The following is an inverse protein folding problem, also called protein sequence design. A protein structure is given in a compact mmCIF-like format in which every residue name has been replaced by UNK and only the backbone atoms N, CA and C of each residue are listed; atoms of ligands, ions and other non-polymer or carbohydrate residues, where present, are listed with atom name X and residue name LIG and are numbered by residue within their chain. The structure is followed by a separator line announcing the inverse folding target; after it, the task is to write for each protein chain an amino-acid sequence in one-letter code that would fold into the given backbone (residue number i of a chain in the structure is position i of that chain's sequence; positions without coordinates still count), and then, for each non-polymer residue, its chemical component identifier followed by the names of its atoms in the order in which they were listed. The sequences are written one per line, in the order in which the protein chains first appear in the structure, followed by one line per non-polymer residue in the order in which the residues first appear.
data_IF_657425133607
#
_entry.id   IF_657425133607
#
_cell.length_a   1.000
_cell.length_b   1.000
_cell.length_c   1.000
_cell.angle_alpha   90.00
_cell.angle_beta   90.00
_cell.angle_gamma   90.00
#
_symmetry.space_group_name_H-M   'P 1'
#
loop_
_entity.id
_entity.type
_entity.pdbx_description
1 polymer ?
2 water ?
#
# COMPACT_ATOMS: atom_id res chain seq x y z
N UNK A 2 6.59 -15.73 -16.59
CA UNK A 2 6.54 -14.26 -16.52
C UNK A 2 5.39 -13.89 -15.60
N UNK A 3 5.55 -12.77 -14.90
CA UNK A 3 4.47 -12.05 -14.20
C UNK A 3 4.17 -10.82 -15.02
N UNK A 4 2.91 -10.59 -15.31
CA UNK A 4 2.46 -9.48 -16.17
C UNK A 4 1.37 -8.74 -15.50
N UNK A 5 1.62 -7.48 -15.16
CA UNK A 5 0.53 -6.66 -14.61
C UNK A 5 -0.26 -6.06 -15.79
N UNK A 6 -1.56 -6.26 -15.82
CA UNK A 6 -2.48 -5.72 -16.85
C UNK A 6 -3.38 -4.71 -16.17
N UNK A 7 -3.10 -3.43 -16.39
CA UNK A 7 -3.62 -2.39 -15.51
C UNK A 7 -4.24 -1.28 -16.33
N UNK A 8 -5.40 -0.79 -15.94
CA UNK A 8 -5.98 0.40 -16.53
C UNK A 8 -5.25 1.66 -16.11
N UNK A 9 -4.96 2.48 -17.10
CA UNK A 9 -4.45 3.82 -16.89
C UNK A 9 -3.11 4.05 -17.56
N UNK A 10 -2.97 5.21 -18.20
CA UNK A 10 -1.74 5.57 -18.90
C UNK A 10 -1.18 6.88 -18.39
N UNK A 11 -1.75 7.45 -17.35
CA UNK A 11 -1.33 8.76 -16.88
C UNK A 11 -0.67 8.67 -15.50
N UNK A 13 1.83 9.38 -12.64
CA UNK A 13 2.88 10.35 -12.33
C UNK A 13 4.26 9.70 -12.27
N UNK A 14 5.29 10.48 -12.53
CA UNK A 14 6.63 9.97 -12.57
C UNK A 14 7.05 9.29 -11.25
N UNK A 15 6.61 9.82 -10.12
CA UNK A 15 6.99 9.21 -8.85
C UNK A 15 6.47 7.77 -8.65
N UNK A 16 5.26 7.54 -9.10
CA UNK A 16 4.64 6.23 -9.11
C UNK A 16 5.37 5.30 -10.03
N UNK A 17 5.62 5.78 -11.26
CA UNK A 17 6.38 4.94 -12.22
C UNK A 17 7.75 4.55 -11.67
N UNK A 18 8.42 5.53 -11.12
CA UNK A 18 9.74 5.35 -10.55
C UNK A 18 9.71 4.28 -9.45
N UNK A 19 8.80 4.41 -8.49
CA UNK A 19 8.67 3.44 -7.43
C UNK A 19 8.29 2.08 -7.94
N UNK A 20 7.42 2.05 -8.92
CA UNK A 20 7.01 0.80 -9.56
C UNK A 20 8.19 0.07 -10.23
N UNK A 21 8.94 0.81 -11.01
CA UNK A 21 10.00 0.20 -11.72
C UNK A 21 11.20 -0.05 -10.76
N UNK A 22 11.29 0.64 -9.61
CA UNK A 22 12.31 0.31 -8.59
C UNK A 22 12.19 -1.16 -8.18
N UNK A 23 10.99 -1.70 -8.20
CA UNK A 23 10.79 -3.09 -7.81
C UNK A 23 10.78 -4.01 -9.03
N UNK A 24 10.13 -3.57 -10.09
CA UNK A 24 10.07 -4.35 -11.32
C UNK A 24 11.48 -4.78 -11.76
N UNK A 25 12.43 -3.84 -11.66
CA UNK A 25 13.76 -4.10 -12.14
C UNK A 25 14.51 -5.13 -11.33
N UNK A 26 14.05 -5.39 -10.12
CA UNK A 26 14.74 -6.33 -9.24
C UNK A 26 14.47 -7.79 -9.59
N UNK A 27 13.42 -8.08 -10.37
CA UNK A 27 13.17 -9.45 -10.71
C UNK A 27 14.26 -9.94 -11.59
N UNK A 28 14.62 -11.18 -11.40
CA UNK A 28 15.75 -11.77 -12.15
C UNK A 28 15.32 -12.09 -13.56
N UNK A 29 16.32 -12.30 -14.41
CA UNK A 29 16.11 -12.57 -15.80
C UNK A 29 15.24 -13.80 -16.04
N UNK A 30 15.27 -14.77 -15.12
CA UNK A 30 14.46 -15.98 -15.26
C UNK A 30 12.99 -15.88 -14.85
N UNK A 32 10.80 -12.72 -15.51
CA UNK A 32 10.44 -11.39 -16.00
C UNK A 32 9.14 -10.85 -15.37
N UNK A 33 9.13 -9.55 -15.09
CA UNK A 33 8.00 -8.82 -14.48
C UNK A 33 7.71 -7.64 -15.46
N UNK A 34 6.53 -7.69 -16.08
CA UNK A 34 6.16 -6.75 -17.15
C UNK A 34 4.89 -6.02 -16.83
N UNK A 35 4.72 -4.86 -17.49
CA UNK A 35 3.48 -4.10 -17.46
C UNK A 35 2.85 -3.89 -18.80
N UNK A 36 1.52 -4.03 -18.88
CA UNK A 36 0.71 -3.65 -20.03
C UNK A 36 -0.35 -2.66 -19.50
N UNK A 37 -0.35 -1.43 -20.03
CA UNK A 37 -1.35 -0.43 -19.66
C UNK A 37 -2.49 -0.48 -20.65
N UNK A 38 -3.71 -0.50 -20.10
CA UNK A 38 -4.94 -0.41 -20.91
C UNK A 38 -5.47 1.01 -20.78
N UNK A 39 -5.89 1.66 -21.87
CA UNK A 39 -6.40 3.03 -21.78
C UNK A 39 -7.67 3.02 -20.95
N UNK A 40 -7.85 4.03 -20.09
CA UNK A 40 -9.10 4.17 -19.42
C UNK A 40 -10.20 4.66 -20.37
N UNK A 41 -11.41 4.11 -20.26
CA UNK A 41 -12.49 4.66 -21.03
C UNK A 41 -12.85 6.07 -20.63
N UNK A 42 -13.32 6.86 -21.60
CA UNK A 42 -13.73 8.25 -21.31
C UNK A 42 -15.07 8.24 -20.59
N UNK A 43 -15.13 8.77 -19.39
CA UNK A 43 -16.37 8.84 -18.62
C UNK A 43 -17.08 10.19 -18.77
N UNK A 44 -17.51 10.50 -19.98
CA UNK A 44 -18.25 11.70 -20.27
C UNK A 44 -19.63 11.76 -19.68
N UNK A 45 -20.28 12.87 -19.96
CA UNK A 45 -21.48 13.29 -19.23
C UNK A 45 -22.59 12.25 -19.33
N UNK A 46 -22.77 11.71 -20.50
CA UNK A 46 -23.81 10.71 -20.67
C UNK A 46 -23.29 9.30 -20.93
N UNK A 47 -22.09 8.99 -20.48
CA UNK A 47 -21.55 7.66 -20.81
C UNK A 47 -22.04 6.66 -19.77
N UNK A 48 -22.23 5.41 -20.21
CA UNK A 48 -22.66 4.31 -19.35
C UNK A 48 -21.41 3.66 -18.81
N UNK A 49 -21.18 3.91 -17.55
CA UNK A 49 -20.11 3.36 -16.81
C UNK A 49 -20.04 1.84 -17.05
N UNK A 50 -21.16 1.13 -17.16
CA UNK A 50 -21.09 -0.33 -17.32
C UNK A 50 -20.43 -0.67 -18.64
N UNK A 51 -20.80 0.06 -19.70
CA UNK A 51 -20.21 -0.19 -20.99
C UNK A 51 -18.73 0.18 -21.04
N UNK A 52 -18.38 1.28 -20.39
CA UNK A 52 -16.98 1.68 -20.31
C UNK A 52 -16.18 0.62 -19.64
N UNK A 53 -16.71 0.15 -18.53
CA UNK A 53 -16.02 -0.92 -17.82
C UNK A 53 -15.89 -2.22 -18.60
N UNK A 54 -16.95 -2.61 -19.29
CA UNK A 54 -16.97 -3.82 -20.10
C UNK A 54 -15.88 -3.73 -21.18
N UNK A 55 -15.73 -2.55 -21.76
CA UNK A 55 -14.73 -2.35 -22.80
C UNK A 55 -13.31 -2.43 -22.20
N UNK A 56 -13.08 -1.75 -21.06
CA UNK A 56 -11.75 -1.91 -20.40
C UNK A 56 -11.49 -3.39 -20.20
N UNK A 57 -12.49 -4.10 -19.67
CA UNK A 57 -12.31 -5.53 -19.40
C UNK A 57 -12.00 -6.40 -20.60
N UNK A 58 -12.67 -6.14 -21.72
CA UNK A 58 -12.38 -6.88 -22.96
C UNK A 58 -10.92 -6.70 -23.32
N UNK A 59 -10.44 -5.46 -23.19
CA UNK A 59 -9.04 -5.20 -23.53
C UNK A 59 -8.07 -5.87 -22.53
N UNK A 61 -8.69 -8.62 -20.77
CA UNK A 61 -8.71 -10.06 -21.00
C UNK A 61 -8.00 -10.42 -22.31
N UNK A 62 -8.06 -9.55 -23.30
CA UNK A 62 -7.33 -9.84 -24.54
C UNK A 62 -5.80 -9.80 -24.26
N UNK A 63 -5.36 -8.89 -23.42
CA UNK A 63 -3.92 -8.79 -23.06
C UNK A 63 -3.48 -10.00 -22.27
N UNK A 64 -4.37 -10.54 -21.45
CA UNK A 64 -4.03 -11.68 -20.60
C UNK A 64 -3.96 -12.98 -21.35
N UNK A 65 -4.75 -13.13 -22.40
CA UNK A 65 -4.69 -14.35 -23.19
C UNK A 65 -5.01 -15.57 -22.38
N UNK A 66 -4.24 -16.63 -22.61
CA UNK A 66 -4.36 -17.86 -21.90
C UNK A 66 -3.59 -17.94 -20.53
N UNK A 67 -3.08 -16.80 -20.05
CA UNK A 67 -2.41 -16.75 -18.77
C UNK A 67 -3.31 -17.14 -17.60
N UNK A 68 -2.69 -17.56 -16.50
CA UNK A 68 -3.40 -17.64 -15.22
C UNK A 68 -3.82 -16.24 -14.86
N UNK A 69 -5.11 -16.04 -14.54
CA UNK A 69 -5.59 -14.72 -14.21
C UNK A 69 -5.82 -14.55 -12.74
N UNK A 70 -5.12 -13.61 -12.14
CA UNK A 70 -5.32 -13.22 -10.74
C UNK A 70 -5.79 -11.77 -10.74
N UNK A 71 -6.94 -11.49 -10.16
CA UNK A 71 -7.43 -10.12 -10.08
C UNK A 71 -7.06 -9.51 -8.72
N UNK A 72 -6.76 -8.22 -8.74
CA UNK A 72 -6.62 -7.46 -7.51
C UNK A 72 -8.03 -6.88 -7.24
N UNK A 73 -8.70 -7.27 -6.17
CA UNK A 73 -10.08 -6.84 -5.95
C UNK A 73 -10.24 -6.82 -4.44
N UNK A 74 -10.97 -5.83 -3.91
CA UNK A 74 -11.11 -5.76 -2.43
C UNK A 74 -11.76 -7.03 -1.75
N UNK A 75 -12.65 -7.78 -2.38
CA UNK A 75 -13.11 -9.05 -1.79
C UNK A 75 -12.19 -10.29 -1.94
N UNK A 76 -11.03 -10.08 -2.52
CA UNK A 76 -10.08 -11.17 -2.70
C UNK A 76 -9.43 -11.67 -1.41
N UNK A 77 -8.57 -12.67 -1.59
CA UNK A 77 -7.89 -13.29 -0.43
C UNK A 77 -6.91 -12.29 0.23
N UNK A 78 -6.99 -12.09 1.55
CA UNK A 78 -6.09 -11.16 2.23
C UNK A 78 -4.75 -11.83 2.53
N UNK A 79 -4.03 -12.19 1.47
CA UNK A 79 -2.79 -12.97 1.63
C UNK A 79 -1.77 -12.20 2.50
N UNK A 80 -1.14 -12.91 3.44
CA UNK A 80 0.04 -12.37 4.08
C UNK A 80 1.28 -12.67 3.24
N UNK A 81 2.45 -12.18 3.65
CA UNK A 81 3.64 -12.38 2.81
C UNK A 81 4.00 -13.85 2.67
N UNK A 82 4.05 -14.62 3.74
CA UNK A 82 4.25 -16.05 3.55
C UNK A 82 3.29 -16.71 2.60
N UNK A 83 1.99 -16.43 2.69
CA UNK A 83 0.96 -17.05 1.83
C UNK A 83 1.25 -16.59 0.38
N UNK A 84 1.70 -15.33 0.18
CA UNK A 84 2.00 -14.86 -1.18
C UNK A 84 3.19 -15.61 -1.78
N UNK A 85 4.19 -15.90 -0.99
CA UNK A 85 5.29 -16.78 -1.40
C UNK A 85 4.81 -18.18 -1.78
N UNK A 86 3.93 -18.74 -1.00
CA UNK A 86 3.29 -20.03 -1.34
C UNK A 86 2.49 -19.98 -2.66
N UNK A 87 1.82 -18.86 -2.90
CA UNK A 87 1.12 -18.71 -4.15
C UNK A 87 2.10 -18.61 -5.30
N UNK A 88 3.19 -17.87 -5.14
CA UNK A 88 4.19 -17.81 -6.18
C UNK A 88 4.70 -19.23 -6.52
N UNK A 89 4.90 -20.08 -5.49
CA UNK A 89 5.30 -21.48 -5.70
C UNK A 89 4.21 -22.25 -6.50
N UNK A 90 2.95 -22.05 -6.16
CA UNK A 90 1.84 -22.62 -6.95
C UNK A 90 1.84 -22.18 -8.40
N UNK A 91 2.04 -20.87 -8.62
CA UNK A 91 2.06 -20.34 -9.96
C UNK A 91 3.16 -20.97 -10.77
N UNK A 92 4.32 -21.15 -10.14
CA UNK A 92 5.47 -21.73 -10.81
C UNK A 92 5.21 -23.17 -11.31
N UNK A 93 4.48 -23.93 -10.52
CA UNK A 93 4.14 -25.31 -10.82
C UNK A 93 3.18 -25.40 -12.01
N UNK A 94 2.45 -24.32 -12.27
CA UNK A 94 1.35 -24.33 -13.26
C UNK A 94 1.87 -24.42 -14.68
N UNK A 95 2.93 -23.67 -14.98
CA UNK A 95 3.53 -23.60 -16.31
C UNK A 95 3.21 -22.33 -17.06
N UNK A 96 2.01 -21.80 -16.83
CA UNK A 96 1.58 -20.58 -17.54
C UNK A 96 2.15 -19.35 -16.91
N UNK A 97 2.33 -18.35 -17.76
CA UNK A 97 2.52 -17.01 -17.23
C UNK A 97 1.31 -16.55 -16.40
N UNK A 98 1.53 -15.58 -15.53
CA UNK A 98 0.48 -15.01 -14.67
C UNK A 98 0.20 -13.58 -15.07
N UNK A 99 -1.06 -13.27 -15.30
CA UNK A 99 -1.53 -11.90 -15.46
C UNK A 99 -2.28 -11.46 -14.20
N UNK A 100 -1.86 -10.33 -13.67
CA UNK A 100 -2.47 -9.71 -12.51
C UNK A 100 -3.23 -8.47 -12.98
N UNK A 101 -4.57 -8.46 -12.78
CA UNK A 101 -5.44 -7.50 -13.39
C UNK A 101 -5.83 -6.44 -12.35
N UNK A 102 -5.56 -5.18 -12.71
CA UNK A 102 -5.81 -4.04 -11.87
C UNK A 102 -6.71 -3.05 -12.61
N UNK A 103 -7.92 -2.89 -12.10
CA UNK A 103 -8.88 -1.95 -12.63
C UNK A 103 -8.60 -0.51 -12.25
N UNK A 104 -9.28 0.41 -12.88
CA UNK A 104 -9.30 1.77 -12.36
C UNK A 104 -10.20 1.98 -11.13
N UNK A 105 -10.49 3.24 -10.74
CA UNK A 105 -11.28 3.49 -9.53
C UNK A 105 -12.67 2.89 -9.57
N UNK A 106 -13.20 2.69 -10.78
CA UNK A 106 -14.53 2.09 -10.91
C UNK A 106 -14.52 0.57 -10.93
N UNK A 107 -13.32 -0.02 -10.91
CA UNK A 107 -13.16 -1.43 -10.66
C UNK A 107 -13.03 -2.30 -11.89
N UNK A 108 -13.43 -3.56 -11.70
CA UNK A 108 -13.27 -4.59 -12.76
C UNK A 108 -14.60 -4.98 -13.31
N UNK A 109 -14.62 -5.28 -14.59
CA UNK A 109 -15.88 -5.70 -15.20
C UNK A 109 -16.32 -7.09 -14.69
N UNK A 110 -17.60 -7.42 -14.85
CA UNK A 110 -18.06 -8.78 -14.53
C UNK A 110 -17.30 -9.89 -15.30
N UNK A 111 -16.92 -9.64 -16.56
CA UNK A 111 -16.20 -10.66 -17.33
C UNK A 111 -14.81 -10.89 -16.76
N UNK A 112 -14.15 -9.83 -16.31
CA UNK A 112 -12.84 -9.99 -15.63
C UNK A 112 -12.95 -10.75 -14.31
N UNK A 113 -13.98 -10.46 -13.54
CA UNK A 113 -14.17 -11.17 -12.27
C UNK A 113 -14.50 -12.63 -12.50
N UNK A 114 -15.24 -12.88 -13.57
CA UNK A 114 -15.59 -14.26 -13.91
C UNK A 114 -14.40 -15.01 -14.46
N UNK A 115 -13.45 -14.27 -15.05
CA UNK A 115 -12.26 -14.92 -15.63
C UNK A 115 -11.13 -15.16 -14.59
N UNK A 116 -11.30 -14.64 -13.39
CA UNK A 116 -10.27 -14.74 -12.39
C UNK A 116 -10.16 -16.18 -11.92
N UNK A 117 -8.98 -16.76 -11.93
CA UNK A 117 -8.76 -18.02 -11.24
C UNK A 117 -8.53 -17.86 -9.75
N UNK A 118 -7.93 -16.72 -9.39
CA UNK A 118 -7.77 -16.34 -7.98
C UNK A 118 -7.95 -14.82 -7.90
N UNK A 119 -8.28 -14.34 -6.70
CA UNK A 119 -8.43 -12.93 -6.44
C UNK A 119 -7.68 -12.59 -5.14
N UNK A 120 -7.04 -11.42 -5.12
CA UNK A 120 -6.10 -11.02 -4.11
C UNK A 120 -6.51 -9.61 -3.60
N UNK A 121 -6.71 -9.50 -2.29
CA UNK A 121 -6.96 -8.22 -1.62
C UNK A 121 -5.73 -7.77 -0.86
N UNK A 122 -5.22 -6.61 -1.23
CA UNK A 122 -4.03 -6.03 -0.58
C UNK A 122 -4.39 -5.42 0.78
N UNK A 123 -5.61 -4.91 0.89
CA UNK A 123 -6.01 -4.12 2.07
C UNK A 123 -7.52 -4.05 2.17
N UNK A 124 -8.03 -3.78 3.37
CA UNK A 124 -9.44 -3.38 3.57
C UNK A 124 -9.73 -1.99 3.05
N UNK A 125 -8.68 -1.17 2.93
CA UNK A 125 -8.81 0.21 2.48
C UNK A 125 -9.01 0.21 0.96
N UNK A 126 -9.64 1.28 0.51
CA UNK A 126 -9.81 1.54 -0.89
C UNK A 126 -8.53 2.20 -1.38
N UNK A 127 -7.66 1.42 -1.98
CA UNK A 127 -6.36 1.94 -2.41
C UNK A 127 -6.46 2.49 -3.81
N UNK A 128 -5.70 3.55 -4.09
CA UNK A 128 -5.68 4.16 -5.40
C UNK A 128 -4.84 3.34 -6.38
N UNK A 129 -5.30 3.25 -7.60
CA UNK A 129 -4.61 2.50 -8.63
C UNK A 129 -3.10 2.60 -8.65
N UNK A 130 -2.52 3.81 -8.66
CA UNK A 130 -1.05 3.90 -8.64
C UNK A 130 -0.38 3.14 -7.51
N UNK A 131 -0.95 3.21 -6.30
CA UNK A 131 -0.35 2.53 -5.19
C UNK A 131 -0.55 1.05 -5.23
N UNK A 132 -1.64 0.63 -5.86
CA UNK A 132 -1.81 -0.80 -6.12
C UNK A 132 -0.69 -1.34 -7.00
N UNK A 133 -0.30 -0.63 -8.05
CA UNK A 133 0.75 -1.09 -8.95
C UNK A 133 2.05 -1.25 -8.15
N UNK A 134 2.37 -0.24 -7.30
CA UNK A 134 3.65 -0.27 -6.58
C UNK A 134 3.59 -1.42 -5.58
N UNK A 135 2.46 -1.54 -4.87
CA UNK A 135 2.30 -2.58 -3.84
C UNK A 135 2.38 -4.01 -4.44
N UNK A 136 1.79 -4.21 -5.59
CA UNK A 136 1.85 -5.52 -6.25
C UNK A 136 3.29 -5.82 -6.62
N UNK A 137 4.03 -4.85 -7.19
CA UNK A 137 5.41 -5.14 -7.57
C UNK A 137 6.27 -5.44 -6.34
N UNK A 138 6.15 -4.62 -5.30
CA UNK A 138 7.02 -4.83 -4.11
C UNK A 138 6.70 -6.14 -3.39
N UNK A 139 5.40 -6.46 -3.27
CA UNK A 139 5.02 -7.59 -2.44
C UNK A 139 5.40 -8.86 -3.13
N UNK A 140 5.24 -8.89 -4.44
CA UNK A 140 5.66 -10.05 -5.20
C UNK A 140 7.19 -10.18 -5.23
N UNK A 141 7.94 -9.08 -5.27
CA UNK A 141 9.38 -9.11 -5.11
C UNK A 141 9.74 -9.76 -3.75
N UNK A 142 9.05 -9.31 -2.71
CA UNK A 142 9.27 -9.82 -1.40
C UNK A 142 9.06 -11.33 -1.40
N UNK A 143 7.92 -11.75 -1.97
CA UNK A 143 7.61 -13.16 -2.02
C UNK A 143 8.68 -13.89 -2.81
N UNK A 144 9.11 -13.35 -3.95
CA UNK A 144 10.17 -13.98 -4.75
C UNK A 144 11.40 -14.18 -3.86
N UNK A 145 11.80 -13.15 -3.14
CA UNK A 145 13.01 -13.16 -2.29
C UNK A 145 12.95 -14.26 -1.22
N UNK A 146 11.76 -14.52 -0.70
CA UNK A 146 11.55 -15.62 0.25
C UNK A 146 11.79 -16.95 -0.46
N UNK A 147 11.26 -17.09 -1.65
CA UNK A 147 11.39 -18.35 -2.39
C UNK A 147 12.77 -18.70 -2.80
N UNK A 148 13.64 -17.71 -2.94
CA UNK A 148 15.01 -17.92 -3.40
C UNK A 148 16.05 -17.69 -2.28
N UNK A 149 15.60 -17.47 -1.05
CA UNK A 149 16.53 -17.16 0.05
C UNK A 149 17.45 -15.93 -0.26
N UNK A 150 16.90 -14.93 -0.91
CA UNK A 150 17.53 -13.63 -1.00
C UNK A 150 17.18 -12.74 0.20
N UNK A 151 18.14 -11.99 0.75
CA UNK A 151 18.00 -11.27 2.06
C UNK A 151 16.99 -10.12 2.29
N UNK A 152 16.36 -9.70 1.25
CA UNK A 152 15.42 -8.57 1.30
C UNK A 152 14.36 -8.64 2.40
N UNK A 153 13.70 -9.78 2.60
CA UNK A 153 12.65 -9.92 3.64
C UNK A 153 13.26 -10.14 5.02
N UNK B 2 -3.86 18.30 14.70
CA UNK B 2 -2.83 17.99 13.73
C UNK B 2 -2.70 16.48 13.65
N UNK B 3 -2.36 16.01 12.47
CA UNK B 3 -2.00 14.61 12.26
C UNK B 3 -0.51 14.59 12.10
N UNK B 4 0.19 13.83 12.96
CA UNK B 4 1.64 13.78 13.00
C UNK B 4 2.15 12.37 12.75
N UNK B 5 2.80 12.11 11.63
CA UNK B 5 3.44 10.80 11.41
C UNK B 5 4.81 10.82 12.12
N UNK B 6 5.07 9.86 12.98
CA UNK B 6 6.36 9.71 13.65
C UNK B 6 6.96 8.39 13.16
N UNK B 7 8.01 8.52 12.36
CA UNK B 7 8.47 7.38 11.57
C UNK B 7 9.95 7.23 11.66
N UNK B 8 10.41 6.00 11.76
CA UNK B 8 11.83 5.78 11.73
C UNK B 8 12.38 5.83 10.31
N UNK B 9 13.47 6.55 10.15
CA UNK B 9 14.23 6.65 8.92
C UNK B 9 14.25 8.04 8.32
N UNK B 10 15.40 8.39 7.78
CA UNK B 10 15.60 9.68 7.15
C UNK B 10 16.04 9.39 5.72
N UNK B 11 16.04 10.40 4.89
CA UNK B 11 16.52 10.22 3.50
C UNK B 11 15.80 9.05 2.76
N UNK B 13 13.77 7.38 -0.36
CA UNK B 13 14.00 7.47 -1.79
C UNK B 13 13.25 8.68 -2.33
N UNK B 14 13.74 9.30 -3.38
CA UNK B 14 13.14 10.51 -3.88
C UNK B 14 11.69 10.29 -4.28
N UNK B 15 11.35 9.13 -4.86
CA UNK B 15 9.99 8.88 -5.33
C UNK B 15 9.03 8.82 -4.14
N UNK B 16 9.52 8.30 -3.02
CA UNK B 16 8.76 8.23 -1.78
C UNK B 16 8.54 9.62 -1.22
N UNK B 17 9.61 10.42 -1.19
CA UNK B 17 9.50 11.82 -0.73
C UNK B 17 8.51 12.57 -1.56
N UNK B 18 8.53 12.33 -2.87
CA UNK B 18 7.63 13.07 -3.76
C UNK B 18 6.18 12.65 -3.61
N UNK B 19 5.93 11.35 -3.54
CA UNK B 19 4.59 10.82 -3.43
C UNK B 19 4.03 11.20 -2.05
N UNK B 20 4.83 11.02 -1.02
CA UNK B 20 4.43 11.42 0.33
C UNK B 20 3.98 12.88 0.38
N UNK B 21 4.79 13.77 -0.19
CA UNK B 21 4.51 15.19 -0.20
C UNK B 21 3.23 15.51 -0.95
N UNK B 22 2.99 14.80 -2.03
CA UNK B 22 1.88 15.08 -2.88
C UNK B 22 0.58 14.86 -2.10
N UNK B 23 0.56 13.86 -1.21
CA UNK B 23 -0.63 13.72 -0.35
C UNK B 23 -0.66 14.69 0.79
N UNK B 24 0.49 14.86 1.44
CA UNK B 24 0.55 15.80 2.57
C UNK B 24 0.07 17.20 2.13
N UNK B 25 0.41 17.60 0.92
CA UNK B 25 0.10 18.97 0.46
C UNK B 25 -1.42 19.18 0.25
N UNK B 26 -2.19 18.10 0.27
CA UNK B 26 -3.64 18.21 0.06
C UNK B 26 -4.31 18.69 1.31
N UNK B 27 -3.70 18.47 2.46
CA UNK B 27 -4.38 18.84 3.72
C UNK B 27 -4.43 20.37 3.88
N UNK B 28 -5.57 20.87 4.32
CA UNK B 28 -5.75 22.31 4.45
C UNK B 28 -5.11 22.85 5.73
N UNK B 29 -5.12 24.17 5.84
CA UNK B 29 -4.51 24.85 6.96
C UNK B 29 -5.12 24.39 8.27
N UNK B 30 -6.44 24.08 8.25
CA UNK B 30 -7.08 23.71 9.50
C UNK B 30 -6.86 22.30 9.97
N UNK B 32 -3.34 20.41 9.99
CA UNK B 32 -1.94 20.20 9.68
C UNK B 32 -1.58 18.75 9.60
N UNK B 33 -0.80 18.37 8.60
CA UNK B 33 -0.29 17.00 8.42
C UNK B 33 1.25 17.12 8.34
N UNK B 34 1.90 16.54 9.31
CA UNK B 34 3.32 16.72 9.61
C UNK B 34 4.04 15.39 9.77
N UNK B 35 5.37 15.43 9.53
CA UNK B 35 6.22 14.27 9.59
C UNK B 35 7.39 14.55 10.54
N UNK B 36 7.59 13.67 11.49
CA UNK B 36 8.80 13.59 12.28
C UNK B 36 9.53 12.33 11.99
N UNK B 37 10.77 12.48 11.55
CA UNK B 37 11.66 11.38 11.30
C UNK B 37 12.60 11.11 12.49
N UNK B 38 12.63 9.85 12.92
CA UNK B 38 13.51 9.35 13.98
C UNK B 38 14.66 8.63 13.32
N UNK B 39 15.88 8.95 13.70
CA UNK B 39 17.03 8.25 13.11
C UNK B 39 16.97 6.76 13.33
N UNK B 40 17.22 5.99 12.28
CA UNK B 40 17.35 4.53 12.39
C UNK B 40 18.68 4.19 13.06
N UNK B 41 18.64 3.32 14.05
CA UNK B 41 19.88 2.87 14.69
C UNK B 41 20.73 2.04 13.74
N UNK B 42 22.04 2.13 13.89
CA UNK B 42 23.01 1.43 13.01
C UNK B 42 23.06 0.03 13.54
N UNK B 43 22.90 -0.97 12.67
CA UNK B 43 22.95 -2.35 13.13
C UNK B 43 24.19 -3.05 12.62
N UNK B 44 25.35 -2.83 13.28
CA UNK B 44 26.61 -3.49 12.93
C UNK B 44 26.71 -4.93 13.37
N UNK B 45 27.91 -5.53 13.27
CA UNK B 45 28.02 -7.00 13.36
C UNK B 45 27.70 -7.51 14.76
N UNK B 46 28.05 -6.70 15.76
CA UNK B 46 27.80 -7.10 17.11
C UNK B 46 26.68 -6.27 17.74
N UNK B 47 25.83 -5.67 16.91
CA UNK B 47 24.75 -4.81 17.38
C UNK B 47 23.82 -5.52 18.36
N UNK B 48 23.39 -4.77 19.36
CA UNK B 48 22.40 -5.26 20.31
C UNK B 48 21.08 -4.86 19.72
N UNK B 49 20.44 -5.79 19.03
CA UNK B 49 19.23 -5.45 18.29
C UNK B 49 18.08 -4.99 19.17
N UNK B 50 17.90 -5.66 20.30
CA UNK B 50 16.86 -5.27 21.29
C UNK B 50 17.10 -3.82 21.77
N UNK B 51 18.33 -3.45 22.10
CA UNK B 51 18.63 -2.11 22.62
C UNK B 51 18.40 -1.02 21.56
N UNK B 52 18.79 -1.30 20.31
CA UNK B 52 18.64 -0.30 19.20
C UNK B 52 17.14 0.01 18.98
N UNK B 53 16.33 -1.04 19.04
CA UNK B 53 14.90 -0.94 18.83
C UNK B 53 14.31 -0.17 19.99
N UNK B 54 14.75 -0.49 21.21
CA UNK B 54 14.23 0.24 22.37
C UNK B 54 14.55 1.73 22.25
N UNK B 55 15.75 2.08 21.79
CA UNK B 55 16.12 3.49 21.63
C UNK B 55 15.27 4.19 20.55
N UNK B 56 14.99 3.51 19.44
CA UNK B 56 14.15 4.06 18.37
C UNK B 56 12.76 4.37 18.97
N UNK B 57 12.21 3.42 19.71
CA UNK B 57 10.92 3.56 20.29
C UNK B 57 10.88 4.66 21.35
N UNK B 58 11.93 4.76 22.17
CA UNK B 58 12.00 5.83 23.17
C UNK B 58 11.92 7.23 22.49
N UNK B 59 12.63 7.39 21.38
CA UNK B 59 12.65 8.63 20.61
C UNK B 59 11.29 8.89 19.97
N UNK B 61 8.35 7.80 21.07
CA UNK B 61 7.42 8.14 22.10
C UNK B 61 7.66 9.58 22.62
N UNK B 62 8.91 9.99 22.69
CA UNK B 62 9.26 11.36 23.15
C UNK B 62 8.62 12.36 22.20
N UNK B 63 8.71 12.08 20.90
CA UNK B 63 8.18 12.96 19.86
C UNK B 63 6.66 13.05 19.89
N UNK B 64 5.99 11.95 20.22
CA UNK B 64 4.53 11.92 20.28
C UNK B 64 3.99 12.69 21.50
N UNK B 65 4.80 12.80 22.56
CA UNK B 65 4.39 13.53 23.73
C UNK B 65 3.05 13.09 24.26
N UNK B 66 2.13 14.04 24.48
CA UNK B 66 0.83 13.77 25.04
C UNK B 66 -0.27 13.46 23.98
N UNK B 67 0.13 13.35 22.73
CA UNK B 67 -0.82 13.03 21.67
C UNK B 67 -1.48 11.67 21.77
N UNK B 68 -2.61 11.49 21.09
CA UNK B 68 -3.19 10.15 20.91
C UNK B 68 -2.19 9.34 20.08
N UNK B 69 -1.82 8.20 20.60
CA UNK B 69 -0.84 7.31 19.95
C UNK B 69 -1.56 6.22 19.18
N UNK B 70 -1.42 6.27 17.86
CA UNK B 70 -1.95 5.20 16.99
C UNK B 70 -0.75 4.54 16.35
N UNK B 71 -0.55 3.25 16.56
CA UNK B 71 0.51 2.55 15.88
C UNK B 71 0.01 1.96 14.56
N UNK B 72 0.94 1.93 13.60
CA UNK B 72 0.78 1.15 12.39
C UNK B 72 1.46 -0.17 12.72
N UNK B 73 0.67 -1.25 12.69
CA UNK B 73 1.21 -2.56 13.07
C UNK B 73 0.36 -3.64 12.36
N UNK B 74 1.00 -4.62 11.72
CA UNK B 74 0.24 -5.67 11.02
C UNK B 74 -0.90 -6.38 11.81
N UNK B 75 -0.83 -6.56 13.13
CA UNK B 75 -1.96 -7.08 13.94
C UNK B 75 -3.05 -6.07 14.36
N UNK B 76 -2.91 -4.83 13.95
CA UNK B 76 -3.89 -3.80 14.30
C UNK B 76 -5.23 -3.95 13.59
N UNK B 77 -6.10 -2.95 13.76
CA UNK B 77 -7.47 -3.05 13.22
C UNK B 77 -7.37 -2.90 11.68
N UNK B 78 -7.92 -3.82 10.92
CA UNK B 78 -7.90 -3.73 9.45
C UNK B 78 -9.02 -2.82 8.94
N UNK B 79 -8.93 -1.56 9.32
CA UNK B 79 -9.98 -0.60 8.99
C UNK B 79 -10.15 -0.54 7.46
N UNK B 80 -11.39 -0.45 7.01
CA UNK B 80 -11.70 -0.08 5.65
C UNK B 80 -11.76 1.45 5.56
N UNK B 81 -11.99 2.01 4.41
CA UNK B 81 -11.90 3.44 4.28
C UNK B 81 -13.03 4.16 5.03
N UNK B 82 -14.27 3.70 4.95
CA UNK B 82 -15.32 4.33 5.75
C UNK B 82 -14.98 4.29 7.23
N UNK B 83 -14.45 3.17 7.69
CA UNK B 83 -14.04 3.05 9.09
C UNK B 83 -12.98 4.06 9.48
N UNK B 84 -11.99 4.27 8.60
CA UNK B 84 -10.91 5.20 8.85
C UNK B 84 -11.45 6.62 8.88
N UNK B 85 -12.44 6.92 8.05
CA UNK B 85 -13.05 8.24 8.05
C UNK B 85 -13.76 8.43 9.39
N UNK B 86 -14.44 7.40 9.87
CA UNK B 86 -15.15 7.48 11.16
C UNK B 86 -14.17 7.67 12.31
N UNK B 87 -13.00 7.03 12.24
CA UNK B 87 -11.96 7.20 13.25
C UNK B 87 -11.35 8.61 13.23
N UNK B 88 -11.17 9.17 12.05
CA UNK B 88 -10.68 10.52 11.89
C UNK B 88 -11.67 11.50 12.59
N UNK B 89 -12.96 11.27 12.43
CA UNK B 89 -13.98 12.05 13.11
C UNK B 89 -13.91 11.85 14.59
N UNK B 90 -13.70 10.62 15.02
CA UNK B 90 -13.57 10.31 16.43
C UNK B 90 -12.36 11.00 17.08
N UNK B 91 -11.26 11.06 16.38
CA UNK B 91 -10.03 11.71 16.85
C UNK B 91 -10.26 13.19 17.15
N UNK B 92 -11.18 13.85 16.47
CA UNK B 92 -11.46 15.27 16.76
C UNK B 92 -12.05 15.52 18.11
N UNK B 93 -12.77 14.56 18.64
CA UNK B 93 -13.60 14.78 19.83
C UNK B 93 -12.89 15.10 21.13
N UNK B 94 -11.68 14.59 21.37
CA UNK B 94 -11.09 14.83 22.69
C UNK B 94 -10.11 15.97 22.68
N UNK B 95 -9.91 16.60 21.52
CA UNK B 95 -9.05 17.76 21.42
C UNK B 95 -7.54 17.55 21.21
N UNK B 96 -7.03 16.33 21.27
CA UNK B 96 -5.60 16.10 21.17
C UNK B 96 -5.16 16.03 19.70
N UNK B 97 -3.89 16.28 19.45
CA UNK B 97 -3.29 15.90 18.16
C UNK B 97 -3.09 14.39 18.17
N UNK B 98 -2.89 13.84 16.98
CA UNK B 98 -2.72 12.40 16.84
C UNK B 98 -1.36 12.09 16.24
N UNK B 99 -0.61 11.22 16.88
CA UNK B 99 0.64 10.74 16.34
C UNK B 99 0.45 9.33 15.83
N UNK B 100 0.89 9.10 14.59
CA UNK B 100 0.77 7.78 13.93
C UNK B 100 2.18 7.24 13.83
N UNK B 101 2.44 6.10 14.51
CA UNK B 101 3.77 5.60 14.70
C UNK B 101 4.07 4.50 13.72
N UNK B 102 5.12 4.69 12.92
CA UNK B 102 5.58 3.69 11.94
C UNK B 102 6.99 3.22 12.33
N UNK B 103 7.17 1.94 12.47
CA UNK B 103 8.42 1.38 12.93
C UNK B 103 9.35 1.28 11.73
N UNK B 104 10.61 0.97 12.01
CA UNK B 104 11.58 0.74 10.95
C UNK B 104 11.57 -0.74 10.58
N UNK B 105 12.62 -1.24 9.95
CA UNK B 105 12.57 -2.60 9.44
C UNK B 105 12.39 -3.72 10.52
N UNK B 106 12.75 -3.47 11.77
CA UNK B 106 12.58 -4.43 12.84
C UNK B 106 11.30 -4.17 13.67
N UNK B 107 10.48 -3.23 13.22
CA UNK B 107 9.15 -3.07 13.82
C UNK B 107 9.19 -2.08 14.91
N UNK B 108 8.11 -2.09 15.66
CA UNK B 108 7.87 -1.19 16.76
C UNK B 108 8.44 -1.82 18.03
N UNK B 109 8.99 -0.97 18.86
CA UNK B 109 9.56 -1.46 20.14
C UNK B 109 8.46 -1.90 21.08
N UNK B 110 8.78 -2.74 22.05
CA UNK B 110 7.79 -3.13 23.05
C UNK B 110 7.07 -1.95 23.75
N UNK B 111 7.80 -0.90 24.11
CA UNK B 111 7.22 0.28 24.74
C UNK B 111 6.20 0.98 23.82
N UNK B 112 6.51 1.07 22.52
CA UNK B 112 5.52 1.61 21.61
C UNK B 112 4.24 0.79 21.57
N UNK B 113 4.34 -0.54 21.55
CA UNK B 113 3.15 -1.40 21.55
C UNK B 113 2.32 -1.22 22.85
N UNK B 114 3.02 -1.06 23.97
CA UNK B 114 2.38 -0.93 25.28
C UNK B 114 1.68 0.42 25.35
N UNK B 115 2.19 1.43 24.65
CA UNK B 115 1.68 2.80 24.70
C UNK B 115 0.51 3.03 23.77
N UNK B 116 0.39 2.19 22.74
CA UNK B 116 -0.66 2.35 21.68
C UNK B 116 -2.03 2.50 22.26
N UNK B 117 -2.73 3.58 21.94
CA UNK B 117 -4.14 3.72 22.25
C UNK B 117 -5.02 2.99 21.28
N UNK B 118 -4.58 2.98 20.02
CA UNK B 118 -5.23 2.27 18.94
C UNK B 118 -4.10 1.78 18.09
N UNK B 119 -4.38 0.72 17.34
CA UNK B 119 -3.45 0.21 16.36
C UNK B 119 -4.16 -0.11 15.08
N UNK B 120 -3.47 0.12 13.95
CA UNK B 120 -4.10 0.12 12.63
C UNK B 120 -3.23 -0.76 11.70
N UNK B 121 -3.85 -1.80 11.10
CA UNK B 121 -3.22 -2.61 10.05
C UNK B 121 -3.66 -2.18 8.69
N UNK B 122 -2.70 -1.88 7.82
CA UNK B 122 -2.94 -1.56 6.47
C UNK B 122 -3.15 -2.74 5.56
N UNK B 123 -2.66 -3.90 5.96
CA UNK B 123 -2.57 -5.03 5.06
C UNK B 123 -2.10 -6.21 5.88
N UNK B 124 -2.39 -7.39 5.38
CA UNK B 124 -1.85 -8.62 5.92
C UNK B 124 -0.38 -8.81 5.51
N UNK B 125 0.00 -8.12 4.45
CA UNK B 125 1.36 -8.24 3.91
C UNK B 125 2.35 -7.51 4.81
N UNK B 126 3.61 -7.99 4.79
CA UNK B 126 4.70 -7.24 5.42
C UNK B 126 5.16 -6.12 4.50
N UNK B 127 4.86 -4.89 4.87
CA UNK B 127 5.09 -3.75 3.99
C UNK B 127 6.41 -3.06 4.36
N UNK B 128 7.15 -2.56 3.38
CA UNK B 128 8.37 -1.80 3.68
C UNK B 128 8.02 -0.41 4.20
N UNK B 129 8.76 0.03 5.18
CA UNK B 129 8.43 1.28 5.83
C UNK B 129 8.29 2.52 4.89
N UNK B 130 9.09 2.72 3.85
CA UNK B 130 8.89 3.88 3.00
C UNK B 130 7.51 3.89 2.35
N UNK B 131 7.08 2.75 1.85
CA UNK B 131 5.79 2.65 1.24
C UNK B 131 4.69 2.86 2.27
N UNK B 132 4.87 2.37 3.48
CA UNK B 132 3.91 2.60 4.56
C UNK B 132 3.64 4.11 4.76
N UNK B 133 4.68 4.95 4.73
CA UNK B 133 4.48 6.36 4.90
C UNK B 133 3.52 6.87 3.84
N UNK B 134 3.75 6.44 2.59
CA UNK B 134 2.94 6.95 1.45
C UNK B 134 1.50 6.48 1.62
N UNK B 135 1.33 5.21 1.95
CA UNK B 135 0.00 4.65 2.20
C UNK B 135 -0.79 5.32 3.32
N UNK B 136 -0.12 5.69 4.40
CA UNK B 136 -0.75 6.37 5.50
C UNK B 136 -1.18 7.75 5.04
N UNK B 137 -0.32 8.48 4.35
CA UNK B 137 -0.71 9.83 3.88
C UNK B 137 -1.88 9.74 2.93
N UNK B 138 -1.83 8.85 1.97
CA UNK B 138 -2.92 8.75 0.98
C UNK B 138 -4.23 8.35 1.66
N UNK B 139 -4.19 7.36 2.57
CA UNK B 139 -5.38 6.84 3.12
C UNK B 139 -6.02 7.86 4.07
N UNK B 140 -5.20 8.61 4.81
CA UNK B 140 -5.70 9.67 5.65
C UNK B 140 -6.24 10.80 4.82
N UNK B 141 -5.62 11.07 3.68
CA UNK B 141 -6.20 12.03 2.77
C UNK B 141 -7.55 11.60 2.29
N UNK B 142 -7.68 10.32 1.94
CA UNK B 142 -8.93 9.82 1.46
C UNK B 142 -10.00 9.95 2.55
N UNK B 143 -9.64 9.59 3.77
CA UNK B 143 -10.52 9.79 4.88
C UNK B 143 -10.89 11.23 5.10
N UNK B 144 -9.93 12.13 4.97
CA UNK B 144 -10.25 13.55 5.04
C UNK B 144 -11.27 13.95 4.01
N UNK B 145 -11.09 13.47 2.78
CA UNK B 145 -12.00 13.84 1.67
C UNK B 145 -13.43 13.38 1.97
N UNK B 146 -13.55 12.19 2.59
CA UNK B 146 -14.87 11.67 2.96
C UNK B 146 -15.50 12.53 4.11
N UNK B 147 -14.72 12.88 5.14
CA UNK B 147 -15.26 13.61 6.27
C UNK B 147 -15.63 15.04 5.88
N UNK B 148 -15.07 15.55 4.77
CA UNK B 148 -15.31 16.92 4.34
C UNK B 148 -16.16 16.96 3.06
N UNK B 149 -16.65 15.81 2.64
CA UNK B 149 -17.54 15.73 1.51
C UNK B 149 -16.97 16.33 0.23
N UNK B 150 -15.73 15.97 -0.06
CA UNK B 150 -15.09 16.32 -1.31
C UNK B 150 -14.83 15.11 -2.13
N UNK B 151 -15.00 15.21 -3.44
CA UNK B 151 -14.59 14.16 -4.35
C UNK B 151 -13.12 13.88 -4.25
N UNK B 152 -12.72 12.63 -4.45
CA UNK B 152 -11.31 12.29 -4.36
C UNK B 152 -10.53 12.90 -5.54
N UNK B 153 -9.40 13.49 -5.22
CA UNK B 153 -8.57 14.13 -6.20
C UNK B 153 -7.46 13.14 -6.64
N UNK B 154 -7.54 12.67 -7.88
CA UNK B 154 -6.51 11.84 -8.54
C UNK B 154 -5.72 12.83 -9.41
N UNK B 155 -4.49 13.04 -9.02
CA UNK B 155 -3.58 13.79 -9.92
C UNK B 155 -3.04 12.89 -11.02
#
# INVERSE_FOLDING_TARGET
XKLQLVAVGTKXPDWVQTGFTEYLRRFPKDXPFELIEIPAGKRGKNADIKRILDKEGEQXLAAAGKNRIVTLDIPGKPWDTPQLAAELERWKLDGRDVSLLIGGPEGLSPACKAAAEQSWSLSALTLPHPLVRVLVAESLYRAWSITTNHPYHRE
XKLQLVAVGTKXPDWVQTGFTEYLRRFPKDXPFELIEIPAGKRGKNADIKRILDKEGEQXLAAAGKNRIVTLDIPGKPWDTPQLAAELERWKLDGRDVSLLIGGPEGLSPACKAAAEQSWSLSALTLPHPLVRVLVAESLYRAWSITTNHPYHRE
#
